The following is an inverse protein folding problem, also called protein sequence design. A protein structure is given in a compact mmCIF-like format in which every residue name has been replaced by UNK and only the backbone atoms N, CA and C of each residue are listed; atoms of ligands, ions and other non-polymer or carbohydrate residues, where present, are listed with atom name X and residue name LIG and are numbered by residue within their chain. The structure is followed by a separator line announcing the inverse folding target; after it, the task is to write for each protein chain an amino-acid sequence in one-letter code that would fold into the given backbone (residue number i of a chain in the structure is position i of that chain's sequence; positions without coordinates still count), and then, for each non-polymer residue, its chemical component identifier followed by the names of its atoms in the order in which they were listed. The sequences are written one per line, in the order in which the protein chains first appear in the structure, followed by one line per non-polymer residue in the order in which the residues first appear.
data_IF_095280620214
#
_entry.id   IF_095280620214
#
_cell.length_a   1.000
_cell.length_b   1.000
_cell.length_c   1.000
_cell.angle_alpha   90.00
_cell.angle_beta   90.00
_cell.angle_gamma   90.00
#
_symmetry.space_group_name_H-M   'P 1'
#
loop_
_entity.id
_entity.type
_entity.pdbx_description
1 polymer ?
#
# COMPACT_ATOMS: atom_id res chain seq x y z
N UNK A 1 -18.33 -2.22 5.30
CA UNK A 1 -17.86 -1.00 4.43
C UNK A 1 -17.14 -0.11 6.07
N UNK A 2 -16.12 0.88 5.95
CA UNK A 2 -15.62 1.75 6.57
C UNK A 2 -16.00 3.10 6.14
N UNK A 3 -16.53 3.93 7.21
CA UNK A 3 -17.48 4.87 7.00
C UNK A 3 -16.49 6.44 7.87
N UNK A 4 -16.04 7.69 6.82
CA UNK A 4 -15.37 8.15 7.88
C UNK A 4 -16.08 9.12 8.98
N UNK A 5 -15.34 8.88 10.13
CA UNK A 5 -16.11 9.42 11.02
C UNK A 5 -16.26 10.88 11.10
N UNK A 6 -15.50 11.95 9.85
CA UNK A 6 -15.52 13.37 10.21
C UNK A 6 -16.38 13.53 9.07
N UNK A 7 -16.75 12.94 7.74
CA UNK A 7 -17.97 13.13 6.71
C UNK A 7 -18.92 12.09 6.63
N UNK A 8 -18.87 11.12 7.00
CA UNK A 8 -19.43 10.38 6.70
C UNK A 8 -19.42 9.29 5.24
N UNK A 9 -18.17 9.51 4.78
CA UNK A 9 -17.73 9.03 3.41
C UNK A 9 -17.22 7.50 3.76
N UNK A 10 -16.85 7.23 2.31
CA UNK A 10 -16.40 5.53 2.30
C UNK A 10 -15.08 6.07 1.93
N UNK A 11 -14.06 4.90 2.54
CA UNK A 11 -12.47 4.81 2.64
C UNK A 11 -12.64 4.36 1.44
N UNK A 12 -11.06 4.29 0.42
CA UNK A 12 -10.89 3.42 -0.56
C UNK A 12 -9.52 2.67 0.23
N UNK A 13 -9.45 1.59 0.28
CA UNK A 13 -7.63 0.96 0.26
C UNK A 13 -7.09 0.49 -0.82
N UNK A 14 -5.69 1.43 -0.14
CA UNK A 14 -4.62 1.02 -1.61
C UNK A 14 -3.73 0.39 -0.66
N UNK A 15 -2.95 -0.72 -0.80
CA UNK A 15 -1.84 -1.16 -0.50
C UNK A 15 -0.77 -1.15 -1.74
N UNK A 16 0.65 -0.63 -1.28
CA UNK A 16 1.32 -0.93 -2.07
C UNK A 16 2.41 -2.34 -1.77
N UNK A 17 2.32 -2.21 -3.77
CA UNK A 17 3.37 -3.68 -3.48
C UNK A 17 4.56 -3.33 -5.00
N UNK A 18 5.83 -4.22 -3.83
CA UNK A 18 6.90 -3.45 -4.29
C UNK A 18 7.54 -4.98 -5.29
N UNK A 19 7.54 -4.92 -6.97
CA UNK A 19 8.28 -5.97 -7.15
C UNK A 19 9.67 -6.27 -6.72
N UNK A 20 9.96 -7.24 -6.55
CA UNK A 20 11.69 -7.10 -6.00
C UNK A 20 12.19 -7.98 -7.77
N UNK A 21 13.09 -7.88 -8.19
CA UNK A 21 13.93 -8.33 -9.14
C UNK A 21 15.25 -8.40 -9.11
N UNK A 22 15.31 -10.18 -9.11
CA UNK A 22 16.87 -10.25 -8.83
C UNK A 22 17.59 -10.80 -10.14
N UNK A 23 18.54 -9.92 -10.91
CA UNK A 23 19.75 -10.00 -11.84
C UNK A 23 20.93 -10.36 -11.59
N UNK A 24 21.85 -11.20 -12.50
CA UNK A 24 23.07 -11.41 -12.51
C UNK A 24 23.57 -10.01 -13.10
N UNK A 25 24.75 -9.47 -12.26
CA UNK A 25 25.52 -8.46 -12.69
C UNK A 25 27.01 -9.27 -12.74
N UNK A 26 27.95 -8.43 -14.05
CA UNK A 26 29.06 -8.88 -14.77
C UNK A 26 29.95 -8.40 -13.56
N UNK A 27 31.46 -8.49 -13.54
CA UNK A 27 32.48 -8.16 -12.76
C UNK A 27 33.03 -6.56 -12.77
N UNK A 28 32.15 -5.94 -13.84
CA UNK A 28 31.62 -4.32 -13.76
C UNK A 28 30.91 -4.02 -13.15
N UNK A 29 29.57 -4.28 -13.18
CA UNK A 29 28.37 -4.10 -12.35
C UNK A 29 27.27 -4.25 -13.57
N UNK A 30 27.42 -4.47 -14.56
CA UNK A 30 26.28 -4.20 -15.55
C UNK A 30 25.14 -5.64 -15.86
N UNK A 31 24.26 -5.71 -16.04
CA UNK A 31 23.00 -6.85 -16.01
C UNK A 31 23.33 -7.40 -17.44
N UNK A 32 23.69 -8.70 -17.12
CA UNK A 32 23.82 -9.31 -18.75
C UNK A 32 22.71 -10.49 -18.90
N UNK A 33 21.32 -10.35 -18.19
CA UNK A 33 20.74 -11.05 -18.22
C UNK A 33 19.31 -10.46 -17.83
N UNK A 34 18.01 -11.13 -18.36
CA UNK A 34 16.47 -10.71 -17.78
C UNK A 34 16.51 -11.25 -16.19
N UNK A 35 15.40 -10.72 -15.64
CA UNK A 35 15.46 -10.95 -13.91
C UNK A 35 15.34 -12.45 -13.74
N UNK A 36 16.31 -12.94 -12.79
CA UNK A 36 16.16 -14.68 -12.45
C UNK A 36 14.95 -14.86 -12.10
N UNK A 37 14.36 -13.78 -10.58
CA UNK A 37 13.22 -13.70 -10.15
C UNK A 37 12.49 -12.74 -9.93
N UNK A 38 10.97 -12.92 -9.76
CA UNK A 38 9.87 -11.89 -9.66
C UNK A 38 9.14 -12.11 -8.46
N UNK A 39 9.75 -11.45 -6.95
CA UNK A 39 8.97 -11.94 -5.93
C UNK A 39 8.05 -10.84 -6.12
N UNK A 40 6.90 -10.69 -5.54
CA UNK A 40 6.35 -9.80 -5.43
C UNK A 40 6.25 -9.46 -3.52
N UNK A 41 6.87 -8.25 -3.15
CA UNK A 41 6.34 -7.64 -1.67
C UNK A 41 5.46 -6.87 -1.77
N UNK A 42 4.25 -7.54 -0.51
CA UNK A 42 4.17 -6.68 -0.19
C UNK A 42 3.72 -6.42 1.69
N UNK A 43 4.19 -5.03 2.17
CA UNK A 43 4.47 -4.97 3.12
C UNK A 43 2.93 -4.51 3.93
N UNK A 44 2.26 -5.15 4.81
CA UNK A 44 1.38 -5.11 5.46
C UNK A 44 0.86 -3.82 6.27
N UNK A 45 1.95 -2.79 5.95
CA UNK A 45 1.83 -1.50 7.01
C UNK A 45 2.05 -0.44 5.62
N UNK A 46 2.02 -0.74 4.77
CA UNK A 46 2.04 -0.16 3.18
C UNK A 46 0.41 -0.29 2.70
N UNK A 47 -0.58 0.35 3.49
CA UNK A 47 -1.84 0.56 3.53
C UNK A 47 -2.10 1.87 3.52
N UNK A 48 -2.79 2.71 2.74
CA UNK A 48 -3.53 3.75 2.58
C UNK A 48 -5.12 3.79 2.80
N UNK A 49 -5.69 4.49 3.90
CA UNK A 49 -7.06 4.53 3.52
C UNK A 49 -7.52 5.84 3.27
N UNK A 50 -7.83 6.18 1.87
CA UNK A 50 -8.48 7.34 1.42
C UNK A 50 -10.21 7.91 1.80
N UNK A 51 -10.35 8.94 2.06
CA UNK A 51 -11.74 9.19 2.22
C UNK A 51 -12.69 9.86 0.78
N UNK A 52 -13.57 8.93 0.52
CA UNK A 52 -13.99 9.25 -0.90
C UNK A 52 -14.43 10.71 -0.72
N UNK A 53 -14.43 10.70 0.04
CA UNK A 53 -15.48 12.53 0.48
C UNK A 53 -14.74 13.38 0.57
N UNK A 54 -13.85 13.00 1.53
CA UNK A 54 -12.91 14.46 2.21
C UNK A 54 -11.85 14.53 1.85
N UNK A 55 -11.31 13.40 0.87
CA UNK A 55 -10.31 13.44 0.20
C UNK A 55 -8.66 13.17 1.51
N UNK A 56 -9.07 13.15 2.37
CA UNK A 56 -8.18 12.39 3.40
C UNK A 56 -7.50 11.07 3.49
N UNK A 57 -5.84 11.44 4.02
CA UNK A 57 -5.18 9.96 3.62
C UNK A 57 -4.69 10.01 4.68
N UNK A 58 -5.23 8.55 5.39
CA UNK A 58 -4.49 8.21 6.46
C UNK A 58 -3.74 7.27 6.28
N UNK A 59 -2.67 7.10 6.74
CA UNK A 59 -1.49 5.65 6.63
C UNK A 59 -1.52 4.50 7.56
N UNK A 60 -1.67 3.42 7.16
CA UNK A 60 -1.91 2.24 8.60
C UNK A 60 -0.75 2.24 9.15
N UNK A 61 0.48 2.75 9.12
CA UNK A 61 1.64 2.62 9.89
C UNK A 61 1.32 3.98 10.70
N UNK A 62 0.55 5.09 10.64
CA UNK A 62 0.75 5.82 12.08
C UNK A 62 -1.01 6.32 12.32
N UNK A 63 -2.01 5.52 11.43
CA UNK A 63 -2.94 5.10 11.72
C UNK A 63 -4.53 4.83 12.26
N UNK A 64 -4.74 3.50 13.25
CA UNK A 64 -5.59 2.64 13.55
C UNK A 64 -6.69 3.30 12.66
N UNK A 65 -7.13 2.47 12.25
CA UNK A 65 -8.62 2.85 11.31
C UNK A 65 -10.12 2.53 12.12
N UNK A 66 -10.19 1.81 12.86
CA UNK A 66 -10.80 2.44 14.05
C UNK A 66 -11.08 3.49 14.86
N UNK A 67 -9.89 4.40 14.92
CA UNK A 67 -9.85 5.78 15.65
C UNK A 67 -10.72 6.69 14.27
N UNK A 68 -10.70 6.67 13.55
CA UNK A 68 -10.85 7.16 11.91
C UNK A 68 -12.07 6.93 11.27
N UNK A 69 -12.57 5.68 11.82
CA UNK A 69 -13.25 5.16 10.66
C UNK A 69 -14.71 4.41 11.44
N UNK A 70 -15.89 3.83 11.31
CA UNK A 70 -16.28 3.10 11.77
C UNK A 70 -17.04 2.28 10.74
N UNK A 71 -16.86 0.92 11.07
CA UNK A 71 -17.64 -0.04 10.33
C UNK A 71 -18.83 -0.64 10.35
N UNK A 72 -19.76 -0.21 9.00
CA UNK A 72 -20.81 -0.64 9.09
C UNK A 72 -21.09 -1.69 8.03
N UNK A 73 -21.80 -2.69 8.38
CA UNK A 73 -22.48 -4.28 7.46
C UNK A 73 -22.77 -3.33 6.16
#
# INVERSE_FOLDING_TARGET
MWICNKCGGFFIIYKKSVIKEEFKIDKEGNEIDLPLKHELIENEDDVSYICTTCGRIYLKCISNIKEIAIWKE
#
